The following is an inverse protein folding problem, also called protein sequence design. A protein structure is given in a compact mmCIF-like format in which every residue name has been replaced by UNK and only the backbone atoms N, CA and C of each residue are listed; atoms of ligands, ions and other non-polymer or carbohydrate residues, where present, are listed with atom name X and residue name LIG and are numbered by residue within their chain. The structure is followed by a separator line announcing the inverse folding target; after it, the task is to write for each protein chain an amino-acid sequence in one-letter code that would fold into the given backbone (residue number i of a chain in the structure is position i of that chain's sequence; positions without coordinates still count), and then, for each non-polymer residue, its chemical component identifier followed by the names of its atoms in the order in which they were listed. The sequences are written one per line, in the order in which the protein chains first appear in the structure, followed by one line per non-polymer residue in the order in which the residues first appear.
data_IF_447574772119
#
_entry.id   IF_447574772119
#
_cell.length_a   1.000
_cell.length_b   1.000
_cell.length_c   1.000
_cell.angle_alpha   90.00
_cell.angle_beta   90.00
_cell.angle_gamma   90.00
#
_symmetry.space_group_name_H-M   'P 1'
#
loop_
_entity.id
_entity.type
_entity.pdbx_description
1 polymer ?
#
# COMPACT_ATOMS: atom_id res chain seq x y z
N UNK A 1 -17.91 -6.50 -15.52
CA UNK A 1 -18.21 -5.59 -14.29
C UNK A 1 -16.73 -4.43 -13.70
N UNK A 2 -16.78 -3.12 -13.91
CA UNK A 2 -15.86 -2.55 -12.91
C UNK A 2 -15.75 -2.49 -11.34
N UNK A 3 -14.64 -2.87 -10.75
CA UNK A 3 -14.52 -2.56 -9.49
C UNK A 3 -14.88 -0.93 -9.45
N UNK A 4 -15.81 -0.77 -8.32
CA UNK A 4 -16.79 0.40 -8.01
C UNK A 4 -16.72 1.08 -6.26
N UNK A 5 -15.72 -0.13 -5.78
CA UNK A 5 -15.43 0.01 -4.57
C UNK A 5 -14.36 -1.01 -3.96
N UNK A 6 -13.67 -0.17 -2.91
CA UNK A 6 -12.34 -0.51 -2.80
C UNK A 6 -12.17 -1.65 -1.39
N UNK A 7 -13.58 -1.65 -0.34
CA UNK A 7 -13.81 -2.35 0.35
C UNK A 7 -14.15 -3.68 -0.20
N UNK A 8 -14.61 -3.86 -1.27
CA UNK A 8 -15.04 -5.25 -2.13
C UNK A 8 -13.88 -5.78 -2.10
N UNK A 9 -12.84 -5.10 -2.26
CA UNK A 9 -10.91 -6.22 -2.48
C UNK A 9 -10.48 -6.43 -1.16
N UNK A 10 -10.90 -8.32 -1.61
CA UNK A 10 -10.20 -8.75 -0.39
C UNK A 10 -8.97 -9.32 -0.75
N UNK A 11 -7.48 -9.14 0.03
CA UNK A 11 -6.25 -9.58 -0.51
C UNK A 11 -6.79 -10.91 -0.42
N UNK A 12 -5.95 -12.11 -0.99
CA UNK A 12 -5.72 -13.23 -1.08
C UNK A 12 -4.25 -13.62 -0.59
N UNK A 13 -3.93 -14.66 0.53
CA UNK A 13 -2.60 -15.02 0.54
C UNK A 13 -2.23 -14.22 1.51
N UNK A 14 -0.86 -13.72 1.34
CA UNK A 14 -0.07 -12.96 2.12
C UNK A 14 -0.11 -11.68 1.60
N UNK A 15 -1.37 -11.20 0.79
CA UNK A 15 -0.79 -10.01 0.10
C UNK A 15 -1.62 -8.96 0.59
N UNK A 16 -0.99 -7.54 0.53
CA UNK A 16 -1.03 -6.45 1.38
C UNK A 16 -2.01 -5.54 -0.01
N UNK A 17 -3.16 -4.73 0.49
CA UNK A 17 -2.99 -3.70 -0.78
C UNK A 17 -2.77 -2.74 0.00
N UNK A 18 -2.37 -1.55 -0.61
CA UNK A 18 -1.79 -0.25 -0.49
C UNK A 18 -2.01 1.19 -1.11
N UNK A 19 -2.39 1.87 -0.70
CA UNK A 19 -2.26 3.37 -1.39
C UNK A 19 -1.19 4.23 -0.79
N UNK A 20 -0.40 4.60 -2.01
CA UNK A 20 0.61 5.26 -1.66
C UNK A 20 0.13 7.25 -1.38
N UNK A 21 0.97 7.40 -0.26
CA UNK A 21 0.73 8.67 0.34
C UNK A 21 0.90 9.77 -1.04
N UNK A 22 0.35 10.99 -1.21
CA UNK A 22 0.12 11.55 -1.85
C UNK A 22 1.31 12.65 -1.57
N UNK A 23 2.55 13.21 -1.98
CA UNK A 23 3.52 14.26 -1.52
C UNK A 23 2.58 15.93 -1.47
N UNK A 24 3.04 16.20 -0.48
CA UNK A 24 2.52 17.55 -0.07
C UNK A 24 3.14 18.35 -1.10
N UNK A 25 2.07 18.78 -2.19
CA UNK A 25 2.59 20.07 -3.35
C UNK A 25 2.65 21.19 -2.77
N UNK A 26 2.37 21.20 -1.71
CA UNK A 26 3.00 23.07 -0.60
C UNK A 26 3.61 23.01 0.03
N UNK A 27 4.78 23.53 0.42
CA UNK A 27 5.82 23.64 1.53
C UNK A 27 5.40 24.50 2.92
N UNK A 28 6.12 23.98 3.74
CA UNK A 28 5.65 24.81 5.18
C UNK A 28 5.76 26.19 4.79
N UNK A 29 6.44 26.74 3.69
CA UNK A 29 6.60 27.86 3.45
C UNK A 29 5.63 29.17 2.55
N UNK A 30 4.35 28.03 1.92
CA UNK A 30 3.35 28.12 1.19
C UNK A 30 4.17 28.15 -0.39
N UNK A 31 5.18 28.13 -0.91
CA UNK A 31 5.53 27.60 -2.03
C UNK A 31 5.02 26.52 -2.70
N UNK A 32 4.35 26.41 -3.96
CA UNK A 32 3.87 25.47 -4.88
C UNK A 32 4.90 24.69 -5.29
N UNK A 33 5.29 23.58 -5.08
CA UNK A 33 6.07 22.88 -5.79
C UNK A 33 5.97 22.18 -7.77
N UNK A 34 6.62 22.50 -8.46
CA UNK A 34 5.99 22.04 -9.28
C UNK A 34 6.05 20.60 -9.77
N UNK A 35 5.22 20.14 -9.69
CA UNK A 35 4.73 18.46 -10.08
C UNK A 35 6.20 17.74 -10.51
N UNK A 36 6.96 18.20 -11.30
CA UNK A 36 7.92 17.45 -11.59
C UNK A 36 8.97 16.79 -10.71
N UNK A 37 8.79 18.02 -9.67
CA UNK A 37 10.08 17.83 -8.41
C UNK A 37 9.94 17.59 -7.59
N UNK A 38 8.14 16.63 -7.38
CA UNK A 38 7.59 15.95 -6.17
C UNK A 38 8.24 14.40 -6.46
N UNK A 39 9.03 14.22 -5.73
CA UNK A 39 9.49 12.94 -5.88
C UNK A 39 8.63 12.07 -4.90
N UNK A 40 7.89 10.86 -6.07
CA UNK A 40 7.87 9.90 -4.99
C UNK A 40 8.02 9.29 -3.55
N UNK A 41 7.08 9.28 -3.03
CA UNK A 41 6.95 8.69 -1.63
C UNK A 41 6.98 7.52 -1.83
N UNK A 42 7.96 7.19 -0.98
CA UNK A 42 7.63 5.37 -0.81
C UNK A 42 6.84 4.92 0.47
N UNK A 43 5.92 5.92 0.50
CA UNK A 43 5.22 5.39 2.15
C UNK A 43 3.97 5.41 1.46
N UNK A 44 2.92 4.20 1.90
CA UNK A 44 1.73 4.07 2.10
C UNK A 44 0.56 3.66 2.99
N UNK A 45 -0.39 3.79 2.66
CA UNK A 45 -1.02 3.08 4.32
C UNK A 45 -1.96 2.25 3.43
N UNK A 46 -2.17 1.27 4.71
CA UNK A 46 -2.45 0.04 4.16
C UNK A 46 -3.74 -0.35 4.50
N UNK A 47 -4.57 -0.85 3.42
CA UNK A 47 -5.89 -0.58 3.19
C UNK A 47 -6.68 -2.08 3.51
N UNK A 48 -5.89 -2.84 3.08
CA UNK A 48 -6.37 -4.38 3.88
C UNK A 48 -5.20 -5.14 3.22
N UNK A 49 -5.36 -6.82 4.28
CA UNK A 49 -4.13 -7.62 4.31
C UNK A 49 -4.90 -8.57 4.10
N UNK A 50 -4.20 -9.74 3.06
CA UNK A 50 -4.63 -11.00 3.54
C UNK A 50 -4.98 -12.15 4.24
N UNK A 51 -5.13 -13.19 4.46
CA UNK A 51 -5.20 -13.62 5.86
C UNK A 51 -3.51 -14.49 6.42
N UNK A 52 -3.06 -14.31 5.62
CA UNK A 52 -1.20 -14.93 5.71
C UNK A 52 -0.80 -15.76 4.80
N UNK A 53 0.26 -16.01 4.69
CA UNK A 53 0.92 -17.31 3.74
C UNK A 53 1.11 -18.50 4.95
N UNK A 54 0.59 -19.80 4.05
CA UNK A 54 0.61 -20.75 4.61
C UNK A 54 1.76 -21.47 4.92
N UNK A 55 2.17 -22.10 6.09
CA UNK A 55 3.31 -23.13 6.12
C UNK A 55 3.39 -24.11 5.48
N UNK A 56 4.44 -24.86 5.35
CA UNK A 56 4.41 -26.45 4.94
C UNK A 56 3.66 -27.33 5.69
N UNK A 57 3.20 -27.12 6.73
CA UNK A 57 1.94 -27.75 7.57
C UNK A 57 0.97 -27.36 7.51
N UNK A 58 0.16 -26.80 6.65
CA UNK A 58 -0.84 -25.94 6.43
C UNK A 58 -0.98 -24.93 7.39
N UNK A 59 -0.65 -23.99 8.58
CA UNK A 59 -0.84 -23.11 9.62
C UNK A 59 -0.65 -21.55 8.57
N UNK A 60 -1.49 -20.96 9.53
CA UNK A 60 -1.25 -19.19 8.78
C UNK A 60 -0.29 -18.73 8.83
N UNK A 61 0.91 -18.34 9.06
CA UNK A 61 1.78 -16.97 8.89
C UNK A 61 0.91 -16.20 8.92
N UNK A 62 0.96 -15.32 10.30
CA UNK A 62 0.34 -13.51 10.73
C UNK A 62 1.60 -13.08 9.63
N UNK A 63 0.23 -11.94 9.07
CA UNK A 63 0.87 -10.48 8.44
C UNK A 63 1.47 -10.22 9.44
N UNK A 64 2.65 -9.21 8.70
CA UNK A 64 3.41 -8.09 9.91
C UNK A 64 2.85 -6.79 10.03
N UNK A 65 1.89 -6.73 8.82
CA UNK A 65 1.16 -5.13 8.51
C UNK A 65 -0.11 -5.83 9.37
N UNK A 66 -1.21 -4.53 9.61
CA UNK A 66 -2.25 -4.89 9.49
C UNK A 66 -3.54 -3.13 9.17
N UNK A 67 -4.67 -3.61 8.69
CA UNK A 67 -5.16 -2.26 8.24
C UNK A 67 -5.00 -1.16 8.67
N UNK A 68 -4.44 0.26 8.21
CA UNK A 68 -4.48 1.18 8.73
C UNK A 68 -2.82 1.40 9.46
N UNK A 69 -1.70 0.71 9.23
CA UNK A 69 -0.66 0.71 9.03
C UNK A 69 0.02 1.98 7.74
N UNK A 70 0.53 2.38 8.73
CA UNK A 70 1.60 3.37 7.71
C UNK A 70 3.13 2.56 7.46
N UNK A 71 3.42 2.52 6.08
CA UNK A 71 4.54 1.17 5.88
C UNK A 71 5.46 1.93 4.29
N UNK A 72 6.51 1.92 4.37
CA UNK A 72 7.40 2.15 3.39
C UNK A 72 7.49 0.76 2.61
N UNK A 73 7.25 0.88 1.24
CA UNK A 73 7.20 0.42 0.29
C UNK A 73 8.47 0.20 -0.89
N UNK A 74 8.94 -0.71 -1.54
CA UNK A 74 10.21 -0.65 -2.54
C UNK A 74 9.52 0.16 -3.56
N UNK A 75 10.37 0.73 -4.26
CA UNK A 75 10.01 1.78 -5.38
C UNK A 75 9.00 1.17 -6.77
N UNK A 76 9.99 0.09 -7.17
CA UNK A 76 9.31 -0.80 -7.93
C UNK A 76 8.70 -2.10 -7.63
N UNK A 77 8.16 -2.85 -8.67
CA UNK A 77 7.10 -4.02 -8.59
C UNK A 77 5.65 -3.91 -7.75
N UNK A 78 5.24 -4.80 -6.80
CA UNK A 78 3.70 -5.08 -6.94
C UNK A 78 2.83 -4.93 -7.87
N UNK A 79 1.52 -5.07 -7.74
CA UNK A 79 0.51 -5.26 -9.09
C UNK A 79 -0.39 -4.08 -8.70
N UNK A 80 -0.64 -3.23 -9.77
CA UNK A 80 -1.63 -1.87 -9.53
C UNK A 80 -3.02 -2.40 -9.75
N UNK A 81 -3.78 -2.02 -9.34
CA UNK A 81 -4.98 -2.00 -9.04
C UNK A 81 -5.52 -0.93 -8.73
N UNK A 82 -6.69 -0.58 -9.89
CA UNK A 82 -7.63 1.12 -10.15
C UNK A 82 -9.22 0.36 -9.95
N UNK A 83 -9.61 1.20 -8.94
CA UNK A 83 -10.81 1.39 -8.89
C UNK A 83 -11.66 2.48 -8.50
N UNK A 84 -12.07 2.97 -10.03
CA UNK A 84 -12.43 4.44 -10.46
C UNK A 84 -11.68 5.24 -10.49
N UNK A 85 -11.13 5.83 -10.25
CA UNK A 85 -10.14 7.13 -10.68
C UNK A 85 -9.31 6.77 -9.54
N UNK A 86 -9.29 6.25 -8.87
CA UNK A 86 -8.13 6.16 -7.34
C UNK A 86 -7.40 4.69 -8.03
N UNK A 87 -5.63 4.97 -7.43
CA UNK A 87 -4.99 3.56 -7.59
C UNK A 87 -4.39 3.26 -6.37
N UNK A 88 -4.37 2.10 -6.53
CA UNK A 88 -3.92 1.46 -4.97
C UNK A 88 -2.55 -0.06 -5.78
N UNK A 89 -1.74 -0.24 -5.13
CA UNK A 89 -0.91 -1.48 -4.92
C UNK A 89 -0.77 -2.41 -4.57
N UNK A 90 -1.35 -3.84 -5.11
CA UNK A 90 -1.07 -5.17 -4.54
C UNK A 90 0.55 -5.52 -4.02
N UNK A 91 1.06 -5.45 -2.67
CA UNK A 91 2.48 -6.51 -2.43
C UNK A 91 2.36 -7.55 -1.76
N UNK A 92 3.30 -8.01 -1.78
CA UNK A 92 3.43 -9.01 -0.95
C UNK A 92 4.04 -8.24 0.73
N UNK A 93 2.91 -8.97 1.76
CA UNK A 93 4.13 -9.05 2.79
C UNK A 93 5.35 -9.05 2.98
N UNK A 94 6.01 -9.54 2.56
CA UNK A 94 7.70 -9.81 2.33
C UNK A 94 8.25 -8.99 2.01
N UNK A 95 7.27 -8.21 0.82
CA UNK A 95 8.20 -6.96 0.01
C UNK A 95 7.87 -5.72 1.07
N UNK A 96 6.76 -5.60 2.22
CA UNK A 96 6.85 -4.32 3.04
C UNK A 96 8.48 -4.27 3.65
N UNK A 97 9.04 -2.78 3.16
CA UNK A 97 10.21 -2.87 3.78
C UNK A 97 10.38 -2.36 5.08
N UNK A 98 9.67 -1.58 5.66
CA UNK A 98 8.63 -1.18 7.05
C UNK A 98 8.02 -0.61 7.55
N UNK A 99 7.65 -1.12 8.79
CA UNK A 99 6.24 -0.43 9.26
C UNK A 99 6.60 0.78 10.22
N UNK A 100 6.42 2.26 9.79
CA UNK A 100 6.48 3.51 9.98
C UNK A 100 5.74 3.83 11.82
N UNK A 101 6.49 3.92 12.53
CA UNK A 101 6.08 4.61 13.77
C UNK A 101 6.32 5.93 14.10
N UNK A 102 5.21 6.69 14.53
CA UNK A 102 5.18 8.14 15.00
C UNK A 102 5.34 8.36 16.54
#
# INVERSE_FOLDING_TARGET
MALRNIKNLVPLLDRVLVQRIKPETKTASGIFLPESTVKEINQATVLAVGPGATDRNGNKIPMSVASGDKVLIPQFGGSPVKVGEEEFTLFRDSEILAKIKE
#
